data_IF_416260845912
#
_entry.id   IF_416260845912
#
_cell.length_a   1.000
_cell.length_b   1.000
_cell.length_c   1.000
_cell.angle_alpha   90.00
_cell.angle_beta   90.00
_cell.angle_gamma   90.00
#
_symmetry.space_group_name_H-M   'P 1'
#
loop_
_entity.id
_entity.type
_entity.pdbx_description
1 polymer ?
#
# COMPACT_ATOMS: atom_id res chain seq x y z
N UNK A 1 0.08 2.51 18.01
CA UNK A 1 0.77 3.95 17.44
C UNK A 1 1.52 3.12 16.07
N UNK A 2 2.60 2.47 15.00
CA UNK A 2 3.05 2.39 14.06
C UNK A 2 1.84 2.27 13.28
N UNK A 3 0.64 1.73 13.01
CA UNK A 3 0.13 1.02 12.45
C UNK A 3 -0.98 1.86 11.64
N UNK A 4 -0.65 3.49 12.09
CA UNK A 4 -1.74 4.39 11.54
C UNK A 4 -0.87 5.42 10.70
N UNK A 5 0.31 5.57 11.26
CA UNK A 5 1.39 5.96 10.78
C UNK A 5 2.01 6.20 9.52
N UNK A 6 2.04 4.72 9.01
CA UNK A 6 2.73 4.43 7.69
C UNK A 6 1.81 5.12 6.40
N UNK A 7 0.04 4.53 6.96
CA UNK A 7 -0.80 5.27 5.89
C UNK A 7 -0.58 6.58 6.31
N UNK A 8 -0.80 7.57 6.95
CA UNK A 8 -0.49 9.12 7.20
C UNK A 8 0.37 9.02 6.01
N UNK A 9 2.03 8.47 6.44
CA UNK A 9 3.20 9.36 5.89
C UNK A 9 3.11 8.79 4.59
N UNK A 10 3.04 7.50 3.51
CA UNK A 10 2.40 7.93 2.15
C UNK A 10 1.42 8.69 2.01
N UNK A 11 0.51 9.32 2.46
CA UNK A 11 -0.90 10.20 2.21
C UNK A 11 -0.07 11.40 2.30
N UNK A 12 0.64 11.98 3.44
CA UNK A 12 1.97 13.31 3.47
C UNK A 12 2.48 13.22 2.63
N UNK A 13 3.56 12.35 2.27
CA UNK A 13 4.63 12.35 1.74
C UNK A 13 4.00 12.82 0.19
N UNK A 14 2.72 12.04 -0.93
CA UNK A 14 2.02 12.55 -1.78
C UNK A 14 1.31 14.06 -1.16
N UNK A 15 0.87 14.41 -0.54
CA UNK A 15 0.15 15.55 -0.12
C UNK A 15 1.45 16.58 0.31
N UNK A 16 2.42 16.50 0.48
CA UNK A 16 3.49 18.03 0.51
C UNK A 16 3.96 18.02 -0.79
N UNK A 17 4.17 16.84 -1.83
CA UNK A 17 4.88 17.02 -2.87
C UNK A 17 3.96 17.77 -3.80
N UNK A 18 2.40 17.52 -3.89
CA UNK A 18 1.50 18.48 -4.58
C UNK A 18 1.26 19.92 -3.69
N UNK A 19 2.02 20.39 -2.57
CA UNK A 19 1.60 21.62 -2.46
C UNK A 19 3.07 22.41 -2.49
N UNK A 20 3.97 21.82 -2.45
CA UNK A 20 5.31 22.73 -2.50
C UNK A 20 5.60 22.93 -3.95
N UNK A 21 4.90 22.71 -5.26
CA UNK A 21 5.43 22.92 -6.59
C UNK A 21 4.81 23.89 -7.47
N UNK A 22 4.91 25.11 -7.00
CA UNK A 22 5.34 26.52 -7.96
C UNK A 22 6.35 27.50 -7.51
N UNK A 23 7.55 26.89 -8.58
CA UNK A 23 8.28 27.82 -8.75
C UNK A 23 8.49 28.38 -10.00
N UNK A 24 7.71 30.00 -10.52
CA UNK A 24 8.23 29.92 -11.45
C UNK A 24 9.60 30.70 -12.22
N UNK A 25 10.57 29.64 -13.12
CA UNK A 25 11.48 30.59 -13.46
C UNK A 25 11.53 30.84 -14.76
N UNK A 26 11.33 31.74 -15.12
CA UNK A 26 11.08 32.30 -16.83
C UNK A 26 12.71 31.88 -17.66
N UNK A 27 12.33 30.98 -18.47
CA UNK A 27 13.37 30.57 -19.13
C UNK A 27 13.77 31.18 -20.47
N UNK A 28 14.65 32.22 -20.12
CA UNK A 28 14.90 32.94 -21.59
C UNK A 28 15.91 32.42 -22.71
N UNK A 29 15.20 32.55 -23.96
CA UNK A 29 15.00 31.62 -25.38
C UNK A 29 16.81 31.88 -25.70
N UNK A 30 17.24 30.63 -25.30
CA UNK A 30 19.22 30.20 -26.24
C UNK A 30 17.98 29.40 -27.48
N UNK A 31 18.83 30.29 -28.49
CA UNK A 31 18.77 29.51 -29.94
C UNK A 31 19.90 28.36 -30.15
N UNK A 32 19.13 26.94 -29.78
CA UNK A 32 19.53 25.46 -30.34
C UNK A 32 19.92 25.26 -31.60
N UNK A 33 20.66 25.37 -32.24
CA UNK A 33 20.91 25.16 -33.25
C UNK A 33 22.21 23.54 -33.41
N UNK A 34 22.40 23.07 -33.86
CA UNK A 34 23.07 21.57 -33.89
C UNK A 34 24.11 20.77 -32.67
N UNK A 35 23.45 19.80 -32.17
CA UNK A 35 23.63 18.98 -31.84
C UNK A 35 24.01 18.14 -32.79
N UNK A 36 24.70 17.28 -33.21
CA UNK A 36 25.01 16.22 -34.48
C UNK A 36 25.20 14.74 -33.81
N UNK A 37 24.41 13.99 -34.31
CA UNK A 37 24.44 13.19 -34.52
C UNK A 37 24.55 11.86 -33.76
N UNK A 38 24.89 11.79 -32.30
CA UNK A 38 25.33 10.91 -32.12
C UNK A 38 24.10 11.06 -30.58
N UNK A 39 23.39 9.26 -30.81
CA UNK A 39 22.63 8.70 -29.96
C UNK A 39 23.17 8.68 -28.55
N UNK A 40 21.71 9.77 -27.66
CA UNK A 40 22.44 9.79 -26.21
C UNK A 40 21.76 8.52 -25.70
N UNK A 41 22.66 7.82 -24.96
CA UNK A 41 22.37 6.28 -23.95
C UNK A 41 23.24 6.72 -22.71
N UNK A 42 21.45 6.37 -21.83
CA UNK A 42 22.12 7.02 -20.59
C UNK A 42 22.64 5.70 -19.72
N UNK A 43 23.50 5.88 -18.85
CA UNK A 43 23.94 4.88 -17.84
C UNK A 43 22.79 3.99 -16.60
N UNK A 44 22.06 2.81 -17.48
CA UNK A 44 21.39 1.64 -16.52
C UNK A 44 21.77 1.30 -15.56
N UNK A 45 20.93 1.17 -14.24
CA UNK A 45 20.74 -0.06 -13.58
C UNK A 45 21.75 -1.01 -13.78
N UNK A 46 22.90 -1.89 -13.36
CA UNK A 46 22.36 -3.11 -13.69
C UNK A 46 21.50 -4.06 -13.93
N UNK A 47 21.38 -5.01 -14.90
CA UNK A 47 20.55 -5.60 -15.56
C UNK A 47 19.39 -5.04 -16.15
N UNK A 48 19.26 -3.55 -15.82
CA UNK A 48 18.33 -2.65 -16.84
C UNK A 48 18.41 -2.87 -18.42
N UNK A 49 17.80 -3.10 -19.17
CA UNK A 49 18.05 -3.00 -20.67
C UNK A 49 16.97 -2.20 -21.41
N UNK A 50 17.52 -1.12 -22.35
CA UNK A 50 17.24 -0.45 -22.85
C UNK A 50 16.45 -1.56 -24.82
N UNK A 51 15.43 -1.55 -24.67
CA UNK A 51 14.47 -1.93 -25.50
C UNK A 51 14.09 -0.83 -26.59
N UNK A 52 13.57 0.43 -26.52
CA UNK A 52 13.77 1.48 -27.75
C UNK A 52 14.10 2.60 -27.12
N UNK A 53 15.23 3.46 -28.16
CA UNK A 53 15.43 5.12 -28.19
C UNK A 53 14.55 5.60 -29.13
N UNK A 54 14.11 6.55 -28.71
CA UNK A 54 13.56 7.65 -29.58
C UNK A 54 13.88 9.32 -29.38
N UNK A 55 14.33 9.93 -30.47
CA UNK A 55 14.80 11.40 -30.42
C UNK A 55 13.64 12.28 -30.94
N UNK A 56 13.69 13.19 -30.99
CA UNK A 56 13.15 14.27 -31.01
C UNK A 56 11.47 14.13 -30.48
N UNK A 57 11.79 13.28 -29.20
CA UNK A 57 10.14 13.36 -28.67
C UNK A 57 10.01 14.80 -27.66
N UNK A 58 8.57 15.33 -27.74
CA UNK A 58 8.21 16.39 -26.84
C UNK A 58 7.50 15.87 -25.63
N UNK A 59 8.02 16.24 -24.53
CA UNK A 59 7.47 15.49 -23.38
C UNK A 59 6.59 16.63 -22.68
N UNK A 60 5.71 17.04 -22.04
CA UNK A 60 5.13 17.24 -21.41
C UNK A 60 4.57 16.46 -19.96
N UNK A 61 4.71 17.53 -19.16
CA UNK A 61 3.90 17.23 -17.70
C UNK A 61 2.98 18.12 -17.28
N UNK A 62 1.64 17.76 -17.75
CA UNK A 62 0.84 18.53 -17.20
C UNK A 62 0.26 18.86 -16.39
N UNK A 63 1.34 18.57 -15.47
CA UNK A 63 1.30 19.59 -14.19
C UNK A 63 2.37 20.36 -13.80
N UNK A 64 3.19 20.23 -14.17
CA UNK A 64 4.71 20.97 -13.75
C UNK A 64 5.78 21.83 -14.71
N UNK A 65 5.69 21.74 -15.88
CA UNK A 65 6.88 21.91 -16.61
C UNK A 65 6.20 22.31 -18.00
N UNK A 66 7.53 23.44 -18.79
CA UNK A 66 6.82 23.68 -20.06
C UNK A 66 7.21 22.50 -20.71
N UNK A 67 7.04 21.96 -22.23
CA UNK A 67 6.87 21.26 -23.19
C UNK A 67 8.57 21.09 -23.69
N UNK A 68 9.00 20.23 -23.21
CA UNK A 68 10.75 20.02 -23.65
C UNK A 68 10.70 19.08 -24.18
N UNK A 69 11.77 18.94 -25.80
CA UNK A 69 12.11 18.54 -26.74
C UNK A 69 13.12 17.77 -26.14
N UNK A 70 13.11 16.13 -26.77
CA UNK A 70 14.30 15.49 -25.85
C UNK A 70 14.04 14.22 -26.69
N UNK A 71 15.06 13.18 -25.62
CA UNK A 71 15.04 11.53 -25.93
C UNK A 71 14.04 11.02 -25.21
N UNK A 72 13.55 9.74 -25.70
CA UNK A 72 11.98 9.07 -24.77
C UNK A 72 13.52 7.92 -24.93
N UNK A 73 13.15 6.69 -23.97
CA UNK A 73 13.82 5.62 -23.45
C UNK A 73 12.89 4.66 -22.90
N UNK A 74 12.49 3.58 -23.71
CA UNK A 74 11.89 2.48 -22.76
C UNK A 74 13.11 1.01 -22.42
N UNK A 75 12.81 0.47 -21.11
CA UNK A 75 13.62 -0.35 -20.79
C UNK A 75 12.92 -1.21 -20.10
N UNK A 76 13.01 -2.19 -19.88
CA UNK A 76 12.74 -3.72 -19.47
C UNK A 76 12.34 -3.41 -18.07
N UNK A 77 12.69 -1.95 -17.57
CA UNK A 77 12.41 -1.52 -15.90
C UNK A 77 11.36 -0.32 -15.89
N UNK A 78 11.51 0.55 -16.65
CA UNK A 78 11.10 1.95 -16.91
C UNK A 78 11.11 2.85 -17.80
N UNK A 79 10.30 3.73 -17.81
CA UNK A 79 10.25 5.07 -19.15
C UNK A 79 11.23 6.26 -18.42
N UNK A 80 12.18 6.07 -19.43
CA UNK A 80 13.03 7.55 -19.05
C UNK A 80 13.14 8.31 -19.92
N UNK A 81 13.10 9.90 -19.40
CA UNK A 81 12.98 11.01 -20.84
C UNK A 81 14.13 12.09 -20.30
N UNK A 82 15.06 12.54 -21.45
CA UNK A 82 16.09 13.46 -20.84
C UNK A 82 16.18 14.44 -22.31
N UNK A 83 15.74 15.47 -21.87
CA UNK A 83 15.74 16.81 -22.26
C UNK A 83 16.92 17.13 -23.22
N UNK A 84 17.12 17.61 -24.31
CA UNK A 84 18.27 18.18 -25.27
C UNK A 84 18.84 19.15 -24.34
N UNK A 85 17.76 19.61 -23.45
CA UNK A 85 19.29 20.88 -22.34
C UNK A 85 19.85 20.13 -21.46
N UNK A 86 19.30 18.88 -20.77
CA UNK A 86 19.81 18.21 -20.15
C UNK A 86 21.21 17.32 -20.78
N UNK A 87 20.65 17.12 -22.37
CA UNK A 87 22.09 16.16 -22.66
C UNK A 87 22.92 17.73 -23.18
N UNK A 88 23.27 18.81 -23.78
CA UNK A 88 23.81 19.72 -23.29
C UNK A 88 24.91 20.35 -22.00
N UNK A 89 23.57 20.73 -21.49
CA UNK A 89 24.31 20.14 -20.16
C UNK A 89 25.48 19.71 -19.51
N UNK A 90 25.52 18.35 -19.36
CA UNK A 90 25.74 17.12 -18.95
C UNK A 90 27.10 16.89 -19.79
N UNK A 91 27.13 17.03 -20.76
CA UNK A 91 28.18 16.75 -22.03
C UNK A 91 29.18 18.19 -22.27
N UNK A 92 28.71 19.14 -21.58
CA UNK A 92 29.76 20.22 -21.24
C UNK A 92 30.70 20.45 -19.53
N UNK A 93 30.26 19.17 -18.95
CA UNK A 93 30.65 19.24 -17.48
C UNK A 93 31.07 18.40 -17.37
N UNK A 94 31.57 17.28 -19.50
CA UNK A 94 32.38 16.47 -19.29
C UNK A 94 32.02 15.08 -18.34
N UNK A 95 30.69 14.82 -17.85
CA UNK A 95 29.73 13.97 -17.39
C UNK A 95 29.17 13.10 -17.82
N UNK A 96 29.57 12.09 -17.90
CA UNK A 96 27.61 11.65 -18.96
C UNK A 96 26.82 11.47 -18.21
N UNK A 97 25.98 11.63 -17.96
CA UNK A 97 23.91 12.05 -17.36
C UNK A 97 23.60 10.89 -16.31
N UNK A 98 24.40 11.02 -15.15
CA UNK A 98 23.84 10.54 -14.31
C UNK A 98 22.46 10.05 -14.51
N UNK A 99 21.16 8.63 -14.04
CA UNK A 99 20.38 8.95 -14.38
C UNK A 99 19.36 9.96 -13.27
N UNK A 100 19.86 10.27 -12.05
CA UNK A 100 19.21 10.83 -10.81
C UNK A 100 19.11 12.70 -11.28
N UNK A 101 20.51 12.72 -12.04
CA UNK A 101 21.16 13.98 -12.03
C UNK A 101 20.10 14.48 -13.70
N UNK A 102 20.31 13.74 -14.22
CA UNK A 102 19.79 14.19 -15.41
C UNK A 102 18.61 13.99 -16.42
N UNK A 103 17.74 13.51 -15.81
CA UNK A 103 16.47 12.46 -16.17
C UNK A 103 15.29 13.95 -15.79
N UNK A 104 14.56 14.40 -16.79
CA UNK A 104 13.22 15.17 -16.12
C UNK A 104 12.31 14.09 -16.59
N UNK A 105 12.08 12.91 -16.66
CA UNK A 105 11.21 12.09 -16.24
C UNK A 105 11.41 10.49 -16.39
N UNK A 106 11.43 10.17 -14.85
CA UNK A 106 11.22 8.58 -14.82
C UNK A 106 10.20 7.98 -14.41
N UNK A 107 9.58 7.43 -14.94
CA UNK A 107 8.32 6.15 -15.08
C UNK A 107 8.59 4.85 -14.83
N UNK A 108 8.80 4.23 -14.13
CA UNK A 108 8.99 2.29 -13.65
C UNK A 108 7.51 2.33 -13.88
N UNK A 109 7.63 1.35 -14.74
CA UNK A 109 6.38 0.33 -15.04
C UNK A 109 5.10 0.18 -14.22
N UNK A 110 5.69 -0.29 -12.45
CA UNK A 110 4.59 -0.60 -11.54
C UNK A 110 4.10 0.80 -11.49
N UNK A 111 4.71 2.19 -11.86
CA UNK A 111 3.68 3.45 -11.37
C UNK A 111 2.64 3.59 -12.57
N UNK A 112 2.39 2.80 -13.56
CA UNK A 112 1.76 3.06 -14.86
C UNK A 112 0.34 3.03 -14.23
N UNK A 113 -0.99 3.33 -14.40
CA UNK A 113 -2.03 3.20 -14.11
C UNK A 113 -2.50 2.89 -15.37
N UNK A 114 -2.81 4.23 -16.34
CA UNK A 114 -3.30 3.65 -17.23
C UNK A 114 -2.58 4.44 -18.24
N UNK A 115 -2.68 3.81 -19.92
CA UNK A 115 -1.87 4.57 -20.89
C UNK A 115 -2.66 4.78 -21.97
N UNK A 116 -2.62 5.62 -22.96
CA UNK A 116 -3.00 5.57 -24.16
C UNK A 116 -2.28 6.37 -25.06
N UNK A 117 -2.39 6.03 -26.53
CA UNK A 117 -1.74 6.02 -27.96
C UNK A 117 -3.21 7.18 -28.52
N UNK A 118 -3.12 8.41 -28.92
CA UNK A 118 -3.76 8.97 -29.76
C UNK A 118 -3.41 9.40 -30.81
N UNK A 119 -3.06 9.28 -32.30
CA UNK A 119 -2.17 9.64 -33.24
C UNK A 119 -0.73 9.37 -32.93
N UNK A 120 -0.11 10.58 -32.79
CA UNK A 120 1.21 10.13 -31.95
C UNK A 120 1.48 10.83 -30.63
N UNK A 121 0.54 11.14 -29.74
CA UNK A 121 0.36 11.61 -28.17
C UNK A 121 0.21 9.97 -28.13
N UNK A 122 1.26 9.33 -26.64
CA UNK A 122 1.41 8.60 -25.67
C UNK A 122 1.05 9.47 -24.57
N UNK A 123 0.26 9.34 -24.07
CA UNK A 123 -0.21 9.88 -22.31
C UNK A 123 -0.16 8.20 -21.66
N UNK A 124 0.52 8.66 -20.57
CA UNK A 124 0.28 7.93 -19.21
C UNK A 124 -0.23 8.72 -18.10
N UNK A 125 -1.07 8.08 -17.25
CA UNK A 125 -1.44 8.58 -16.19
C UNK A 125 -0.97 7.39 -14.94
N UNK A 126 -0.64 7.79 -14.55
CA UNK A 126 0.08 7.29 -12.92
C UNK A 126 -0.74 7.07 -11.51
N UNK A 127 0.00 6.07 -10.93
CA UNK A 127 -0.50 5.37 -9.69
C UNK A 127 0.22 6.95 -8.38
N UNK A 128 1.02 7.50 -8.83
CA UNK A 128 1.19 8.92 -8.07
C UNK A 128 1.00 9.79 -8.13
N UNK A 129 -0.68 10.13 -8.65
CA UNK A 129 -1.00 11.20 -9.82
C UNK A 129 0.04 11.62 -10.82
N UNK A 130 0.82 11.87 -11.36
CA UNK A 130 1.68 11.88 -12.20
C UNK A 130 0.81 11.92 -13.98
N UNK A 131 0.73 12.62 -14.60
CA UNK A 131 0.30 12.61 -16.14
C UNK A 131 1.44 13.12 -17.06
N UNK A 132 1.75 11.93 -17.42
CA UNK A 132 2.72 12.23 -18.28
C UNK A 132 2.41 11.83 -19.66
N UNK A 133 2.83 13.60 -20.49
CA UNK A 133 2.45 13.03 -21.92
C UNK A 133 3.51 13.18 -23.26
N UNK A 134 3.96 12.41 -24.17
CA UNK A 134 5.10 12.47 -25.09
C UNK A 134 4.18 12.50 -26.24
N UNK A 135 4.63 13.36 -27.29
CA UNK A 135 4.33 13.61 -28.70
C UNK A 135 5.30 13.15 -29.43
N UNK A 136 5.60 11.87 -30.12
CA UNK A 136 6.40 11.10 -30.82
C UNK A 136 6.58 11.67 -32.29
N UNK A 137 7.63 12.06 -33.07
CA UNK A 137 7.83 12.25 -34.51
C UNK A 137 7.59 11.00 -35.37
N UNK A 138 6.45 11.34 -36.34
CA UNK A 138 6.35 9.92 -36.93
C UNK A 138 5.52 8.96 -36.41
N UNK A 139 5.19 7.56 -37.32
CA UNK A 139 4.63 6.44 -36.52
C UNK A 139 5.53 6.00 -35.12
N UNK A 140 6.50 6.58 -35.06
CA UNK A 140 7.45 5.91 -33.54
C UNK A 140 6.55 5.61 -31.96
N UNK A 141 5.62 6.76 -31.87
CA UNK A 141 4.86 5.92 -31.06
C UNK A 141 4.44 4.79 -30.91
N UNK A 142 4.02 3.95 -32.04
CA UNK A 142 2.96 2.64 -32.02
C UNK A 142 4.29 1.70 -31.64
N UNK A 143 5.58 1.82 -31.69
CA UNK A 143 6.94 1.14 -31.25
C UNK A 143 7.12 0.81 -30.04
N UNK A 144 6.72 2.46 -29.40
CA UNK A 144 7.14 2.43 -27.54
C UNK A 144 5.71 1.83 -27.26
N UNK A 145 4.47 2.41 -27.51
CA UNK A 145 3.24 1.69 -26.77
C UNK A 145 3.55 -0.07 -27.06
N UNK A 146 3.45 -0.49 -28.32
CA UNK A 146 3.49 -2.07 -28.18
C UNK A 146 4.50 -2.74 -27.29
N UNK A 147 5.77 -2.08 -27.05
CA UNK A 147 6.81 -2.18 -26.18
C UNK A 147 6.24 -1.90 -24.63
N UNK A 148 5.26 -1.02 -24.19
CA UNK A 148 4.98 -1.30 -22.71
C UNK A 148 3.83 -1.93 -22.46
N UNK A 149 2.87 -2.18 -23.75
CA UNK A 149 1.89 -2.84 -23.51
C UNK A 149 2.31 -4.65 -23.56
N UNK A 150 3.52 -5.29 -23.98
CA UNK A 150 4.16 -6.33 -23.83
C UNK A 150 4.46 -6.03 -22.12
N UNK A 151 4.81 -5.11 -21.51
CA UNK A 151 5.63 -5.26 -19.82
C UNK A 151 3.60 -4.72 -19.23
N UNK A 152 3.44 -4.68 -19.33
CA UNK A 152 2.11 -4.21 -19.01
C UNK A 152 1.36 -5.49 -18.31
N UNK A 153 1.42 -5.85 -19.56
CA UNK A 153 0.59 -7.42 -19.70
C UNK A 153 2.07 -8.56 -19.33
N UNK A 154 3.11 -8.20 -19.36
CA UNK A 154 3.74 -9.43 -18.96
C UNK A 154 3.49 -9.96 -17.87
N UNK A 155 3.68 -11.40 -17.91
CA UNK A 155 3.85 -12.34 -16.52
C UNK A 155 5.08 -11.96 -15.95
N UNK A 156 4.33 -11.82 -14.74
CA UNK A 156 5.34 -11.25 -13.41
C UNK A 156 7.11 -11.74 -13.18
N UNK A 157 7.10 -12.95 -13.90
CA UNK A 157 8.42 -13.45 -14.25
C UNK A 157 9.37 -12.84 -14.94
N UNK A 158 8.49 -11.99 -15.78
CA UNK A 158 9.80 -11.18 -16.95
C UNK A 158 9.44 -9.69 -16.86
N UNK A 159 9.13 -9.56 -15.29
CA UNK A 159 9.57 -8.37 -14.87
C UNK A 159 10.74 -8.14 -13.81
N UNK A 160 11.74 -7.10 -14.26
CA UNK A 160 12.96 -6.29 -13.61
C UNK A 160 13.05 -6.40 -12.65
N UNK A 161 11.74 -6.62 -11.88
CA UNK A 161 12.22 -6.86 -10.21
C UNK A 161 12.21 -8.27 -9.82
N UNK A 162 12.07 -9.06 -10.68
CA UNK A 162 11.59 -10.99 -10.53
C UNK A 162 12.95 -11.15 -11.23
N UNK A 163 13.82 -10.99 -12.35
CA UNK A 163 14.79 -11.51 -12.60
C UNK A 163 16.16 -10.55 -12.26
N UNK A 164 16.01 -9.80 -11.36
CA UNK A 164 17.28 -8.84 -11.30
C UNK A 164 17.58 -8.77 -9.33
N UNK A 165 16.77 -10.03 -8.51
CA UNK A 165 17.20 -9.98 -6.92
C UNK A 165 18.26 -10.26 -6.72
N UNK A 166 19.36 -10.81 -7.65
CA UNK A 166 20.56 -10.76 -7.38
C UNK A 166 21.50 -9.52 -7.34
N UNK A 167 20.94 -8.28 -7.98
CA UNK A 167 21.54 -6.91 -8.36
C UNK A 167 20.97 -5.98 -6.52
N UNK A 168 20.29 -6.80 -6.26
CA UNK A 168 19.81 -5.97 -4.46
C UNK A 168 21.26 -6.20 -4.03
N UNK A 169 21.67 -7.52 -4.16
CA UNK A 169 23.14 -8.03 -2.74
C UNK A 169 23.88 -6.90 -3.10
N UNK A 170 25.08 -6.38 -4.16
CA UNK A 170 25.20 -5.46 -4.51
C UNK A 170 25.30 -4.11 -4.04
N UNK A 171 23.60 -3.11 -4.58
CA UNK A 171 23.67 -2.37 -4.24
C UNK A 171 23.63 -1.78 -2.66
N UNK A 172 23.45 -3.33 -1.88
CA UNK A 172 23.36 -3.48 -0.55
C UNK A 172 24.95 -3.43 -0.34
N UNK A 173 25.61 -2.61 -0.14
CA UNK A 173 27.40 -1.75 0.39
C UNK A 173 27.24 -3.38 1.85
N UNK A 174 27.29 -4.74 2.01
CA UNK A 174 27.27 -5.25 3.08
C UNK A 174 26.26 -4.89 4.14
N UNK A 175 25.07 -3.84 3.76
CA UNK A 175 24.43 -3.13 4.56
C UNK A 175 23.22 -3.64 4.89
N UNK A 176 22.45 -4.77 4.36
CA UNK A 176 20.90 -5.02 4.39
C UNK A 176 21.39 -6.44 4.09
N UNK A 177 22.04 -7.35 5.06
CA UNK A 177 22.10 -9.17 5.05
C UNK A 177 20.84 -9.96 5.14
N UNK A 178 19.85 -8.84 6.14
CA UNK A 178 18.67 -9.66 6.93
C UNK A 178 17.66 -8.82 6.45
N UNK A 179 16.18 -9.55 6.42
CA UNK A 179 15.36 -8.88 7.03
C UNK A 179 15.17 -8.23 8.27
N UNK A 180 14.76 -7.01 8.55
CA UNK A 180 14.71 -6.43 10.19
C UNK A 180 13.99 -6.91 10.90
N UNK A 181 12.68 -7.43 10.36
CA UNK A 181 11.93 -7.86 11.24
C UNK A 181 11.86 -9.48 11.40
N UNK A 182 11.36 -9.72 12.72
CA UNK A 182 11.11 -11.14 12.87
C UNK A 182 9.91 -11.35 14.51
N UNK A 183 9.06 -12.06 13.63
CA UNK A 183 7.43 -12.51 14.46
C UNK A 183 8.28 -12.82 15.90
N UNK A 184 8.77 -13.19 16.33
CA UNK A 184 9.46 -14.02 17.54
C UNK A 184 10.13 -13.34 18.04
N UNK A 185 11.15 -12.17 17.63
CA UNK A 185 11.86 -10.79 18.39
C UNK A 185 10.44 -10.05 18.68
N UNK A 186 9.67 -9.75 17.43
CA UNK A 186 8.39 -8.60 18.23
C UNK A 186 7.85 -8.94 19.33
N UNK A 187 7.14 -10.34 19.07
CA UNK A 187 6.24 -10.88 20.36
C UNK A 187 7.41 -10.87 21.65
N UNK A 188 8.06 -11.22 21.67
CA UNK A 188 9.05 -11.01 22.81
C UNK A 188 9.06 -9.72 23.33
N UNK A 189 9.50 -8.73 22.62
CA UNK A 189 9.36 -7.34 22.81
C UNK A 189 8.46 -7.13 23.32
N UNK A 190 6.78 -7.33 22.82
CA UNK A 190 5.75 -6.98 23.18
C UNK A 190 5.10 -7.56 24.63
N UNK A 191 5.62 -8.51 25.03
CA UNK A 191 5.59 -9.50 26.14
C UNK A 191 6.25 -8.66 27.07
N UNK A 192 7.25 -8.49 27.31
CA UNK A 192 8.34 -8.29 27.83
C UNK A 192 7.85 -6.37 28.32
N UNK A 193 6.76 -5.73 27.58
CA UNK A 193 6.60 -4.65 28.59
C UNK A 193 5.38 -4.93 29.45
N UNK A 194 5.27 -6.06 30.00
CA UNK A 194 3.89 -6.61 30.95
C UNK A 194 4.41 -7.50 31.76
N UNK A 195 5.17 -8.16 32.54
CA UNK A 195 5.93 -8.86 33.07
C UNK A 195 5.00 -10.07 33.22
N UNK A 196 3.83 -10.01 33.71
CA UNK A 196 2.87 -10.96 33.37
C UNK A 196 2.48 -11.82 32.44
N UNK A 197 2.74 -11.24 31.29
CA UNK A 197 2.15 -11.20 29.63
C UNK A 197 2.40 -12.89 28.96
N UNK A 198 4.04 -13.02 29.47
CA UNK A 198 4.43 -14.82 29.14
C UNK A 198 3.75 -15.78 29.59
N UNK A 199 2.91 -15.71 31.09
CA UNK A 199 1.81 -16.55 31.47
C UNK A 199 0.68 -16.50 31.02
N UNK A 200 0.17 -15.28 30.28
CA UNK A 200 -1.22 -15.84 29.43
C UNK A 200 -1.13 -15.55 28.06
N UNK A 201 0.14 -15.54 27.27
CA UNK A 201 0.45 -15.71 26.17
C UNK A 201 1.15 -16.56 25.31
N UNK A 202 1.03 -17.48 24.22
CA UNK A 202 1.91 -18.14 23.91
C UNK A 202 1.93 -17.87 22.38
N UNK A 203 3.23 -17.92 21.55
CA UNK A 203 3.33 -18.05 20.25
C UNK A 203 3.10 -19.75 19.79
N UNK A 204 1.91 -19.53 18.80
CA UNK A 204 1.76 -20.67 18.08
C UNK A 204 2.51 -20.88 16.36
N UNK A 205 2.65 -22.19 16.31
CA UNK A 205 3.25 -22.17 15.16
C UNK A 205 1.85 -23.02 13.81
N UNK A 206 1.19 -23.17 14.56
CA UNK A 206 -0.43 -24.10 14.11
C UNK A 206 -0.70 -23.71 12.39
N UNK A 207 0.13 -22.20 11.84
CA UNK A 207 0.02 -21.73 10.40
C UNK A 207 1.25 -21.69 10.19
N UNK A 208 2.14 -22.95 9.99
CA UNK A 208 3.70 -23.45 9.73
C UNK A 208 3.48 -23.45 8.16
N UNK A 209 2.58 -24.05 7.40
CA UNK A 209 2.23 -23.85 6.49
C UNK A 209 1.02 -23.33 5.35
N UNK A 210 0.80 -22.35 6.23
CA UNK A 210 -0.16 -21.22 5.68
C UNK A 210 -1.69 -22.13 5.63
N UNK A 211 -1.83 -23.26 6.15
CA UNK A 211 -3.28 -24.10 5.60
C UNK A 211 -4.25 -23.59 6.23
N UNK A 212 -3.93 -23.27 8.07
CA UNK A 212 -5.29 -22.40 8.46
C UNK A 212 -5.79 -21.14 7.93
N UNK A 213 -4.90 -20.41 7.81
CA UNK A 213 -5.07 -19.28 7.35
C UNK A 213 -3.87 -18.52 6.07
N UNK A 214 -4.26 -18.60 4.62
CA UNK A 214 -3.21 -18.63 3.79
C UNK A 214 -2.77 -17.01 3.97
N UNK A 215 -3.25 -15.69 4.51
CA UNK A 215 -2.93 -14.36 4.63
C UNK A 215 -2.65 -14.35 6.00
N UNK A 216 -2.31 -15.34 7.06
CA UNK A 216 -1.83 -14.59 8.36
C UNK A 216 -0.21 -15.31 8.05
N UNK A 217 0.75 -14.79 8.76
CA UNK A 217 1.91 -15.05 9.06
C UNK A 217 1.91 -16.69 9.43
N UNK A 218 3.02 -17.34 9.81
CA UNK A 218 3.47 -18.35 9.98
C UNK A 218 3.02 -18.89 11.64
N UNK A 219 3.59 -18.14 12.52
CA UNK A 219 3.63 -17.87 13.97
C UNK A 219 2.85 -16.56 14.43
N UNK A 220 1.79 -16.47 15.27
CA UNK A 220 1.10 -15.74 15.91
C UNK A 220 0.80 -16.14 17.59
N UNK A 221 0.17 -14.80 18.19
CA UNK A 221 0.29 -14.81 19.29
C UNK A 221 -1.24 -15.16 19.86
N UNK A 222 -1.57 -15.75 20.81
CA UNK A 222 -2.69 -16.58 21.25
C UNK A 222 -2.41 -16.77 22.80
N UNK A 223 -3.85 -17.07 23.41
CA UNK A 223 -3.57 -17.22 24.88
C UNK A 223 -3.26 -18.28 25.04
N UNK A 224 -2.84 -18.97 26.31
CA UNK A 224 -1.70 -20.17 26.69
C UNK A 224 -2.81 -20.61 26.82
N UNK A 225 -4.10 -20.73 27.59
CA UNK A 225 -4.89 -21.50 28.11
C UNK A 225 -5.94 -22.06 26.59
N UNK A 226 -5.56 -22.03 25.57
CA UNK A 226 -6.40 -22.17 24.12
C UNK A 226 -5.27 -23.43 23.59
N UNK A 227 -5.74 -24.49 23.22
CA UNK A 227 -4.71 -25.37 22.32
C UNK A 227 -5.21 -24.76 21.24
N UNK A 228 -4.37 -25.29 20.06
CA UNK A 228 -4.46 -25.54 18.19
C UNK A 228 -5.68 -26.64 18.33
N UNK A 229 -5.90 -27.09 18.50
CA UNK A 229 -7.35 -27.38 18.27
C UNK A 229 -8.79 -26.84 18.58
N UNK A 230 -8.78 -25.86 19.60
CA UNK A 230 -9.63 -25.20 19.56
C UNK A 230 -9.30 -24.01 18.95
N UNK A 231 -8.38 -23.73 18.52
CA UNK A 231 -8.04 -22.15 17.31
C UNK A 231 -8.38 -22.74 16.21
N UNK A 232 -8.62 -24.07 15.82
CA UNK A 232 -8.88 -24.36 14.26
C UNK A 232 -10.44 -24.08 14.45
N UNK A 233 -11.44 -24.38 15.36
CA UNK A 233 -12.73 -24.50 15.60
C UNK A 233 -12.80 -23.07 15.15
N UNK A 234 -12.06 -21.82 15.97
CA UNK A 234 -11.79 -20.24 15.77
C UNK A 234 -11.76 -19.94 14.05
N UNK A 235 -10.65 -20.60 14.17
CA UNK A 235 -10.24 -20.30 12.15
C UNK A 235 -11.56 -20.76 11.56
N UNK A 236 -12.22 -22.00 11.88
CA UNK A 236 -13.35 -22.02 10.65
C UNK A 236 -14.93 -20.85 10.85
N UNK A 237 -14.91 -20.19 11.92
CA UNK A 237 -16.13 -19.34 12.40
C UNK A 237 -15.90 -18.30 11.71
N UNK A 238 -14.26 -17.74 11.53
CA UNK A 238 -13.81 -16.71 11.27
C UNK A 238 -13.81 -16.39 9.81
N UNK A 239 -14.06 -15.48 9.17
CA UNK A 239 -14.03 -15.50 7.65
C UNK A 239 -12.71 -15.51 7.10
N UNK A 240 -12.10 -16.64 6.06
CA UNK A 240 -11.28 -16.66 5.32
C UNK A 240 -9.83 -17.93 6.67
N UNK A 241 -10.38 -17.91 7.71
CA UNK A 241 -9.58 -18.16 8.70
C UNK A 241 -8.93 -17.38 9.45
N UNK A 242 -9.11 -16.40 9.75
CA UNK A 242 -8.37 -15.52 9.76
C UNK A 242 -9.29 -15.21 11.36
N UNK A 243 -8.53 -15.85 12.51
CA UNK A 243 -9.23 -15.82 13.77
C UNK A 243 -7.83 -14.48 14.37
N UNK A 244 -8.30 -14.64 15.90
CA UNK A 244 -8.13 -13.03 16.25
C UNK A 244 -6.67 -13.67 16.83
N UNK A 245 -6.10 -13.03 16.44
CA UNK A 245 -4.20 -12.75 17.20
C UNK A 245 -4.00 -11.84 17.30
N UNK A 246 -2.65 -11.52 18.29
CA UNK A 246 -2.16 -10.69 19.50
C UNK A 246 -1.55 -9.81 18.52
N UNK A 247 -1.98 -8.10 18.57
CA UNK A 247 -0.71 -7.35 17.63
C UNK A 247 -0.23 -6.39 18.43
N UNK A 248 -1.10 -6.33 19.83
CA UNK A 248 -0.32 -5.03 20.72
C UNK A 248 -0.53 -5.21 21.94
N UNK A 249 0.28 -5.11 23.06
CA UNK A 249 0.28 -5.49 24.79
C UNK A 249 0.57 -4.09 25.45
N UNK A 250 -0.43 -3.71 25.87
CA UNK A 250 -0.09 -2.43 26.91
C UNK A 250 0.54 -2.72 28.14
N UNK A 251 1.33 -1.65 28.69
CA UNK A 251 2.00 -2.17 30.23
C UNK A 251 1.11 -2.50 31.31
N UNK A 252 -0.22 -2.24 31.24
CA UNK A 252 -1.25 -2.40 32.26
C UNK A 252 -1.82 -3.57 31.76
N UNK A 253 -0.85 -4.31 30.54
CA UNK A 253 -1.63 -5.54 30.35
C UNK A 253 -2.86 -5.90 29.50
N UNK A 254 -3.34 -4.90 29.29
CA UNK A 254 -4.48 -4.41 27.92
C UNK A 254 -4.02 -5.09 26.93
N UNK A 255 -4.64 -5.22 25.77
CA UNK A 255 -3.94 -5.61 24.44
C UNK A 255 -5.31 -5.19 23.79
N UNK A 256 -4.56 -5.07 22.23
CA UNK A 256 -5.07 -5.35 21.06
C UNK A 256 -5.25 -6.70 20.46
N UNK A 257 -6.21 -6.93 19.88
CA UNK A 257 -6.37 -8.40 18.68
C UNK A 257 -6.91 -7.98 17.59
N UNK A 258 -6.46 -8.53 16.73
CA UNK A 258 -7.14 -8.32 14.92
C UNK A 258 -7.66 -9.64 14.74
N UNK A 259 -8.75 -9.67 13.64
CA UNK A 259 -9.25 -10.84 13.43
C UNK A 259 -9.89 -9.99 11.94
N UNK A 260 -11.09 -11.15 11.43
CA UNK A 260 -11.68 -10.92 10.25
C UNK A 260 -13.29 -11.15 10.67
N UNK A 261 -14.54 -11.02 10.45
CA UNK A 261 -16.03 -10.74 10.79
C UNK A 261 -16.18 -12.16 10.82
N UNK A 262 -16.94 -12.35 11.87
CA UNK A 262 -17.52 -13.66 12.09
C UNK A 262 -18.18 -14.23 10.74
N UNK A 263 -18.53 -15.52 10.78
CA UNK A 263 -19.42 -16.36 10.23
C UNK A 263 -20.62 -16.33 10.88
N UNK A 264 -21.51 -15.36 11.24
CA UNK A 264 -22.76 -14.85 12.34
C UNK A 264 -23.64 -15.90 11.52
N UNK A 265 -23.98 -15.61 9.85
CA UNK A 265 -25.29 -15.45 8.84
C UNK A 265 -26.31 -14.73 9.85
N UNK A 266 -27.21 -14.91 8.83
CA UNK A 266 -28.67 -14.12 9.35
C UNK A 266 -29.24 -14.31 11.07
N UNK A 267 -28.81 -15.99 11.20
CA UNK A 267 -29.44 -16.59 12.53
C UNK A 267 -28.40 -16.04 13.87
N UNK A 268 -27.62 -15.35 13.35
CA UNK A 268 -26.62 -15.22 14.49
C UNK A 268 -26.14 -15.66 15.54
N UNK A 269 -25.87 -17.08 14.78
CA UNK A 269 -25.40 -18.31 15.79
C UNK A 269 -24.45 -18.19 17.07
N UNK A 270 -24.77 -18.32 17.92
CA UNK A 270 -23.44 -18.04 19.02
C UNK A 270 -22.69 -19.39 18.40
N UNK A 271 -21.24 -18.77 18.07
CA UNK A 271 -20.17 -19.86 17.72
C UNK A 271 -19.85 -20.16 19.63
N UNK A 272 -19.42 -21.42 20.40
CA UNK A 272 -19.00 -21.71 21.15
C UNK A 272 -17.25 -21.55 21.17
N UNK A 273 -16.74 -21.94 20.50
CA UNK A 273 -15.24 -21.72 20.39
C UNK A 273 -15.08 -20.23 20.25
N UNK A 274 -15.59 -19.56 19.40
CA UNK A 274 -15.39 -17.41 19.47
C UNK A 274 -15.79 -17.14 20.64
N UNK A 275 -16.99 -17.79 21.32
CA UNK A 275 -17.06 -17.27 22.96
C UNK A 275 -16.02 -17.54 24.31
N UNK A 276 -15.98 -18.76 23.75
CA UNK A 276 -14.34 -19.21 24.28
C UNK A 276 -13.55 -18.83 24.54
N UNK A 277 -12.88 -18.94 23.22
CA UNK A 277 -11.66 -17.77 22.79
C UNK A 277 -11.89 -16.09 24.06
N UNK A 278 -13.19 -15.25 23.25
CA UNK A 278 -13.11 -13.92 24.13
C UNK A 278 -13.30 -14.19 25.48
N UNK A 279 -13.50 -15.27 26.48
CA UNK A 279 -13.45 -15.25 27.78
C UNK A 279 -11.99 -15.48 28.20
N UNK A 280 -11.16 -16.48 27.29
CA UNK A 280 -9.64 -16.81 27.70
C UNK A 280 -8.74 -15.66 27.36
N UNK A 281 -9.69 -14.10 26.34
CA UNK A 281 -9.26 -12.83 26.16
C UNK A 281 -9.30 -12.28 27.37
N UNK A 282 -10.70 -12.17 27.59
CA UNK A 282 -11.05 -11.55 28.92
C UNK A 282 -9.68 -12.06 30.30
N UNK A 283 -9.76 -13.21 30.36
CA UNK A 283 -9.17 -13.75 31.77
C UNK A 283 -7.12 -13.51 31.23
N UNK A 284 -6.81 -12.96 30.39
CA UNK A 284 -5.67 -12.79 30.24
C UNK A 284 -5.75 -11.72 31.04
N UNK A 285 -6.43 -10.77 31.27
CA UNK A 285 -6.18 -9.59 32.47
C UNK A 285 -7.15 -9.66 33.46
N UNK A 286 -6.55 -9.80 34.79
CA UNK A 286 -7.51 -9.77 35.93
C UNK A 286 -8.32 -8.55 36.30
N UNK A 287 -7.70 -7.04 35.88
CA UNK A 287 -8.23 -6.28 36.26
C UNK A 287 -9.23 -5.78 34.71
N UNK A 288 -9.60 -6.62 33.84
CA UNK A 288 -10.36 -6.63 32.63
C UNK A 288 -11.43 -6.36 32.89
N UNK A 289 -12.14 -5.18 32.90
CA UNK A 289 -13.86 -4.75 32.91
C UNK A 289 -14.53 -5.33 31.86
N UNK A 290 -14.07 -6.06 30.81
CA UNK A 290 -14.77 -6.91 29.77
C UNK A 290 -14.08 -6.14 28.55
N UNK A 291 -14.62 -6.85 27.35
CA UNK A 291 -14.07 -6.84 25.62
C UNK A 291 -15.30 -5.75 25.03
N UNK A 292 -14.01 -4.97 24.37
CA UNK A 292 -14.70 -3.72 23.18
C UNK A 292 -13.82 -4.06 21.98
N UNK A 293 -15.39 -4.53 21.27
CA UNK A 293 -15.53 -4.97 19.56
C UNK A 293 -15.20 -3.16 19.05
N UNK A 294 -14.73 -3.63 18.38
CA UNK A 294 -14.34 -2.07 17.33
C UNK A 294 -14.46 -2.47 16.01
N UNK A 295 -15.78 -2.61 15.09
CA UNK A 295 -15.91 -2.75 13.83
C UNK A 295 -15.58 -1.75 12.74
N UNK A 296 -14.66 -1.55 11.93
CA UNK A 296 -14.50 -0.64 11.39
C UNK A 296 -15.31 0.05 10.38
N UNK A 297 -16.36 -0.83 10.07
CA UNK A 297 -17.64 -0.67 9.01
C UNK A 297 -18.36 0.32 9.70
N UNK A 298 -18.92 0.65 8.86
CA UNK A 298 -20.39 1.37 8.98
C UNK A 298 -21.36 0.42 9.18
N UNK A 299 -22.41 0.44 10.20
CA UNK A 299 -23.25 -0.51 10.28
C UNK A 299 -24.03 -0.95 9.41
N UNK A 300 -24.72 -0.03 8.96
CA UNK A 300 -25.15 -0.53 7.07
C UNK A 300 -24.52 -1.77 6.46
N UNK A 301 -23.03 -1.71 6.25
CA UNK A 301 -22.38 -2.66 5.39
C UNK A 301 -22.17 -3.74 6.24
N UNK A 302 -22.33 -3.71 7.56
CA UNK A 302 -21.64 -4.77 8.26
C UNK A 302 -23.05 -5.61 8.57
N UNK A 303 -24.42 -5.14 8.33
CA UNK A 303 -25.51 -5.39 8.43
C UNK A 303 -25.26 -6.18 7.03
N UNK A 304 -25.13 -5.65 5.57
CA UNK A 304 -25.30 -6.26 4.59
C UNK A 304 -24.17 -7.68 4.64
N UNK A 305 -23.05 -7.41 4.86
CA UNK A 305 -22.52 -8.54 5.12
C UNK A 305 -22.95 -9.50 6.28
N UNK A 306 -23.86 -9.20 7.14
CA UNK A 306 -24.74 -10.55 7.90
C UNK A 306 -25.56 -11.13 6.73
N UNK A 307 -26.21 -10.39 6.18
CA UNK A 307 -26.82 -11.05 4.92
C UNK A 307 -26.63 -11.87 4.25
N UNK A 308 -25.45 -11.69 3.80
CA UNK A 308 -24.20 -12.56 3.09
C UNK A 308 -23.65 -13.68 3.65
N UNK A 309 -24.07 -13.78 5.26
CA UNK A 309 -23.90 -14.81 5.90
C UNK A 309 -22.41 -14.93 6.56
N UNK A 310 -22.30 -13.68 6.74
CA UNK A 310 -20.82 -13.45 7.68
C UNK A 310 -21.61 -12.46 9.12
N UNK A 311 -21.23 -11.53 9.08
CA UNK A 311 -21.32 -10.61 9.77
C UNK A 311 -20.72 -9.59 11.00
N UNK A 312 -21.29 -9.87 12.23
CA UNK A 312 -20.57 -8.76 13.50
C UNK A 312 -21.36 -9.21 14.82
N UNK A 313 -20.28 -9.63 15.96
CA UNK A 313 -20.60 -10.32 16.92
C UNK A 313 -22.35 -9.77 17.62
N UNK A 314 -23.11 -10.91 18.47
CA UNK A 314 -23.99 -10.50 18.91
C UNK A 314 -23.29 -10.34 20.51
N UNK A 315 -23.56 -9.03 20.87
CA UNK A 315 -22.89 -8.42 22.62
C UNK A 315 -23.67 -9.49 23.27
N UNK A 316 -24.96 -10.37 23.49
CA UNK A 316 -25.24 -10.84 24.09
C UNK A 316 -24.58 -12.17 24.27
N UNK A 317 -24.14 -12.88 23.75
CA UNK A 317 -22.93 -13.79 23.37
C UNK A 317 -21.71 -13.94 24.53
N UNK A 318 -21.23 -12.63 24.35
CA UNK A 318 -19.38 -12.50 24.76
C UNK A 318 -20.21 -11.39 26.45
N UNK A 319 -19.39 -12.40 27.68
CA UNK A 319 -19.61 -11.42 28.77
C UNK A 319 -18.92 -9.99 28.89
N UNK A 320 -19.47 -9.24 29.34
CA UNK A 320 -19.27 -7.53 29.73
C UNK A 320 -18.97 -7.38 28.11
N UNK A 321 -18.83 -7.59 27.25
CA UNK A 321 -18.81 -7.05 25.77
C UNK A 321 -19.96 -5.98 25.14
N UNK A 322 -18.64 -4.68 24.73
CA UNK A 322 -19.11 -3.77 23.90
C UNK A 322 -19.23 -3.70 22.21
N UNK A 323 -19.99 -3.19 21.68
CA UNK A 323 -19.74 -3.13 20.57
C UNK A 323 -19.51 -1.78 19.58
N UNK A 324 -18.80 -1.60 19.00
CA UNK A 324 -18.66 -0.06 18.16
C UNK A 324 -18.20 0.00 17.00
N UNK A 325 -18.94 0.71 15.74
CA UNK A 325 -18.91 0.66 14.34
C UNK A 325 -18.04 1.88 14.62
N UNK A 326 -16.84 1.59 13.58
CA UNK A 326 -16.19 3.28 13.21
C UNK A 326 -15.94 4.10 11.86
N UNK A 327 -17.60 3.57 11.44
CA UNK A 327 -17.89 4.27 9.79
C UNK A 327 -16.65 4.36 8.70
N UNK A 328 -16.04 3.80 8.62
CA UNK A 328 -14.84 3.72 7.63
C UNK A 328 -15.44 2.94 6.64
N UNK A 329 -15.66 3.34 5.78
CA UNK A 329 -16.22 2.97 4.23
C UNK A 329 -15.49 1.72 3.49
N UNK A 330 -16.28 1.40 2.70
CA UNK A 330 -15.52 -0.12 1.54
C UNK A 330 -14.61 1.16 0.91
N UNK A 331 -13.59 -0.19 0.38
CA UNK A 331 -12.81 0.90 -1.01
C UNK A 331 -12.81 0.86 -1.98
N UNK A 332 -14.24 0.86 -2.64
CA UNK A 332 -14.64 1.34 -4.08
C UNK A 332 -15.21 2.93 -3.18
N UNK A 333 -15.78 3.34 -2.11
CA UNK A 333 -15.47 4.79 -1.98
C UNK A 333 -14.25 5.55 -2.06
N UNK A 334 -13.42 5.02 -1.39
CA UNK A 334 -12.52 5.44 -0.48
C UNK A 334 -11.32 5.45 -2.30
N UNK A 335 -11.54 4.74 -2.95
CA UNK A 335 -10.77 4.95 -4.44
C UNK A 335 -11.66 6.00 -5.08
N UNK A 336 -13.00 5.81 -5.45
CA UNK A 336 -13.74 6.99 -5.66
C UNK A 336 -13.78 8.68 -5.21
N UNK A 337 -13.41 8.46 -3.92
CA UNK A 337 -12.71 9.79 -3.61
C UNK A 337 -11.35 10.43 -3.84
N UNK A 338 -10.31 9.45 -3.60
CA UNK A 338 -9.19 9.44 -4.03
C UNK A 338 -8.84 9.85 -5.86
N UNK A 339 -9.99 9.22 -6.42
CA UNK A 339 -9.82 9.75 -7.47
C UNK A 339 -10.41 11.10 -8.50
N UNK A 340 -11.59 11.37 -7.55
CA UNK A 340 -12.65 11.76 -7.26
C UNK A 340 -11.22 13.88 -7.32
N UNK A 341 -10.07 13.51 -5.86
CA UNK A 341 -9.03 14.41 -5.19
C UNK A 341 -8.23 14.67 -6.75
N UNK A 342 -8.09 13.24 -7.10
CA UNK A 342 -6.60 13.26 -8.32
C UNK A 342 -7.30 13.96 -9.81
N UNK A 343 -8.46 14.29 -10.16
CA UNK A 343 -9.29 14.39 -10.95
C UNK A 343 -9.08 16.14 -10.51
N UNK A 344 -9.68 16.48 -9.30
CA UNK A 344 -9.49 17.81 -9.41
C UNK A 344 -8.14 18.02 -9.42
N UNK A 345 -6.77 17.74 -8.61
CA UNK A 345 -5.57 17.85 -8.69
C UNK A 345 -4.58 18.20 -10.26
N UNK A 346 -5.14 17.76 -11.12
CA UNK A 346 -5.29 17.83 -12.58
C UNK A 346 -5.52 18.67 -13.36
N UNK A 347 -6.77 19.60 -12.73
CA UNK A 347 -7.18 20.65 -13.42
C UNK A 347 -6.48 21.33 -13.71
N UNK A 348 -6.56 21.60 -15.20
CA UNK A 348 -5.90 23.28 -15.26
C UNK A 348 -6.48 25.16 -15.17
N UNK A 349 -8.09 24.61 -14.61
CA UNK A 349 -8.61 25.14 -15.19
C UNK A 349 -8.63 26.27 -13.46
N UNK A 350 -8.40 27.69 -13.53
CA UNK A 350 -8.88 28.74 -12.45
C UNK A 350 -10.12 28.05 -11.72
N UNK A 351 -10.31 27.65 -10.25
CA UNK A 351 -11.42 27.15 -9.04
C UNK A 351 -11.61 28.18 -8.14
N UNK A 352 -12.20 29.18 -8.41
CA UNK A 352 -12.60 30.12 -7.17
C UNK A 352 -13.42 28.94 -5.95
N UNK A 353 -13.80 28.30 -6.24
CA UNK A 353 -14.52 27.43 -5.51
C UNK A 353 -13.44 26.03 -5.25
N UNK A 354 -12.25 25.87 -5.12
CA UNK A 354 -11.30 24.82 -4.92
C UNK A 354 -11.35 24.01 -3.36
N UNK A 355 -11.77 24.82 -2.55
CA UNK A 355 -12.04 24.71 -1.06
C UNK A 355 -13.35 23.59 -1.22
N UNK A 356 -14.37 23.95 -2.04
CA UNK A 356 -15.47 23.82 -2.32
C UNK A 356 -15.55 22.30 -2.65
N UNK A 357 -14.82 21.95 -3.36
CA UNK A 357 -14.36 21.19 -4.54
C UNK A 357 -14.23 20.02 -4.05
N UNK A 358 -12.46 20.13 -2.94
CA UNK A 358 -11.90 19.34 -2.05
C UNK A 358 -12.84 18.58 -1.35
N UNK A 359 -13.53 19.83 -0.56
CA UNK A 359 -14.73 18.96 0.57
C UNK A 359 -15.51 17.85 -0.07
N UNK A 360 -15.93 18.28 -1.57
CA UNK A 360 -16.43 17.35 -2.34
C UNK A 360 -16.67 16.26 -2.48
N UNK A 361 -14.80 15.79 -2.69
CA UNK A 361 -14.30 14.30 -3.13
C UNK A 361 -14.17 13.79 -1.63
N UNK A 362 -14.67 13.97 -0.37
CA UNK A 362 -15.09 13.33 0.79
C UNK A 362 -13.23 12.83 1.16
N UNK A 363 -12.33 13.17 0.38
CA UNK A 363 -11.03 12.69 1.18
C UNK A 363 -10.37 12.84 2.03
N UNK A 364 -10.33 13.86 2.94
CA UNK A 364 -9.95 14.76 4.21
C UNK A 364 -11.50 13.85 5.08
N UNK A 365 -12.54 14.03 4.24
CA UNK A 365 -13.75 13.23 5.95
C UNK A 365 -13.31 12.02 5.92
N UNK A 366 -12.77 11.09 4.85
CA UNK A 366 -12.45 9.69 5.00
C UNK A 366 -11.09 9.49 5.76
N UNK A 367 -9.82 10.47 5.75
CA UNK A 367 -8.67 10.57 6.56
C UNK A 367 -9.46 10.92 7.93
N UNK A 368 -10.18 11.81 7.91
CA UNK A 368 -10.79 11.94 9.67
C UNK A 368 -10.98 11.41 10.25
N UNK A 369 -12.16 10.47 9.55
CA UNK A 369 -12.95 9.21 9.77
C UNK A 369 -11.59 7.83 10.25
N UNK A 370 -10.76 7.62 9.59
CA UNK A 370 -9.55 6.73 10.07
C UNK A 370 -9.23 6.98 10.88
N UNK A 371 -8.09 8.33 11.82
CA UNK A 371 -8.08 8.92 12.85
C UNK A 371 -8.58 8.72 13.73
N UNK A 372 -10.38 9.59 13.72
CA UNK A 372 -11.01 9.23 14.99
C UNK A 372 -10.91 7.92 15.63
N UNK A 373 -11.26 6.52 14.38
CA UNK A 373 -11.49 5.68 14.57
C UNK A 373 -10.11 5.48 15.65
N UNK A 374 -8.98 5.18 14.69
CA UNK A 374 -7.39 4.58 15.83
C UNK A 374 -7.20 5.62 16.88
N UNK A 375 -7.83 7.11 17.31
CA UNK A 375 -8.04 7.27 18.27
C UNK A 375 -8.82 6.70 19.20
N UNK A 376 -10.11 6.81 18.77
CA UNK A 376 -10.90 6.16 20.01
C UNK A 376 -10.53 4.41 20.56
N UNK A 377 -9.65 3.61 19.65
CA UNK A 377 -9.08 2.74 19.75
C UNK A 377 -7.96 2.97 20.69
N UNK A 378 -7.12 3.98 20.47
CA UNK A 378 -6.24 4.25 21.47
C UNK A 378 -6.39 4.76 22.62
N UNK A 379 -7.26 5.55 22.81
CA UNK A 379 -7.78 6.18 23.98
C UNK A 379 -8.45 5.07 24.96
N UNK A 380 -8.87 3.85 24.60
CA UNK A 380 -9.65 2.55 24.63
C UNK A 380 -8.44 2.10 25.46
N UNK A 381 -7.54 1.83 25.11
CA UNK A 381 -6.69 0.80 25.68
C UNK A 381 -6.50 1.22 27.38
N UNK A 382 -5.94 2.38 27.10
CA UNK A 382 -5.83 2.49 28.86
C UNK A 382 -6.76 1.98 29.99
N UNK A 383 -8.11 2.23 29.45
CA UNK A 383 -9.05 1.96 29.98
C UNK A 383 -9.96 0.85 29.95
N UNK A 384 -9.98 0.08 28.96
CA UNK A 384 -10.21 -1.43 28.29
C UNK A 384 -9.44 -2.12 28.28
N UNK A 385 -9.41 -3.43 28.57
CA UNK A 385 -8.76 -4.40 28.77
C UNK A 385 -8.14 -5.31 27.36
N UNK A 386 -9.47 -5.51 26.35
CA UNK A 386 -9.10 -6.15 25.15
C UNK A 386 -10.10 -5.15 24.52
N UNK A 387 -9.15 -4.97 23.10
CA UNK A 387 -9.79 -4.51 21.91
C UNK A 387 -9.75 -5.63 20.83
N UNK A 388 -10.57 -5.79 20.72
CA UNK A 388 -10.90 -6.45 19.50
C UNK A 388 -11.34 -5.78 18.03
N UNK A 389 -10.39 -5.71 17.30
CA UNK A 389 -10.83 -4.93 15.65
C UNK A 389 -10.74 -6.20 14.84
N UNK A 390 -12.36 -5.67 14.50
CA UNK A 390 -13.04 -7.20 13.41
C UNK A 390 -12.72 -5.66 11.97
N UNK A 391 -12.12 -6.58 11.30
CA UNK A 391 -12.17 -5.59 10.22
C UNK A 391 -13.14 -5.89 8.97
N UNK A 392 -13.37 -5.47 8.37
CA UNK A 392 -13.60 -5.12 6.97
C UNK A 392 -12.87 -6.03 6.19
N UNK A 393 -12.93 -6.57 5.29
CA UNK A 393 -11.83 -7.48 4.26
C UNK A 393 -10.96 -6.99 4.49
N UNK A 394 -10.45 -5.72 4.08
CA UNK A 394 -8.93 -5.06 4.81
C UNK A 394 -8.90 -3.94 5.77
N UNK A 395 -8.01 -4.47 6.56
CA UNK A 395 -7.25 -3.16 7.44
C UNK A 395 -5.67 -4.12 7.67
N UNK A 396 -4.97 -3.33 7.08
CA UNK A 396 -3.44 -3.57 6.74
C UNK A 396 -3.08 -3.87 8.13
N UNK A 397 -2.30 -5.08 8.17
CA UNK A 397 -1.44 -5.25 9.33
C UNK A 397 0.09 -5.38 8.09
N UNK A 398 1.14 -5.15 8.48
CA UNK A 398 2.58 -5.09 8.37
C UNK A 398 2.42 -5.17 6.33
N UNK A 399 3.13 -4.06 5.83
CA UNK A 399 3.05 -3.93 4.43
C UNK A 399 3.79 -4.99 3.90
N UNK A 400 4.64 -5.77 4.68
CA UNK A 400 5.48 -6.84 4.24
C UNK A 400 4.73 -8.47 4.70
N UNK A 401 3.97 -8.79 5.04
CA UNK A 401 3.25 -9.88 5.56
C UNK A 401 2.49 -10.56 4.50
N UNK A 402 1.81 -9.78 3.76
CA UNK A 402 0.62 -9.79 2.50
C UNK A 402 1.00 -9.48 1.60
N UNK A 403 1.66 -9.61 0.85
CA UNK A 403 2.27 -9.45 -0.60
C UNK A 403 1.10 -9.68 -1.24
N UNK A 404 0.43 -10.67 -1.40
CA UNK A 404 -0.99 -11.22 -2.25
C UNK A 404 -1.81 -10.24 -2.06
N UNK A 405 -2.49 -9.47 -1.12
CA UNK A 405 -3.10 -8.32 -1.39
C UNK A 405 -2.81 -6.79 -1.72
N UNK A 406 -1.34 -6.60 -1.32
CA UNK A 406 -0.51 -5.54 -1.84
C UNK A 406 -1.21 -5.48 -2.75
N UNK A 407 -0.35 -6.42 -3.88
CA UNK A 407 -0.29 -6.75 -5.35
C UNK A 407 -1.55 -6.50 -5.69
N UNK A 408 -2.64 -6.86 -5.83
CA UNK A 408 -3.83 -6.89 -6.00
C UNK A 408 -4.48 -5.73 -5.64
N UNK A 409 -4.16 -4.84 -4.81
CA UNK A 409 -4.78 -3.33 -4.50
C UNK A 409 -4.30 -2.34 -5.27
N UNK A 410 -2.54 -2.33 -5.63
CA UNK A 410 -2.13 -1.59 -6.56
C UNK A 410 -1.75 -2.02 -7.74
N UNK A 411 -2.40 -2.82 -8.07
CA UNK A 411 -2.73 -3.92 -9.77
C UNK A 411 -0.88 -3.94 -10.08
N UNK A 412 -0.25 -4.78 -9.21
CA UNK A 412 0.65 -5.41 -9.73
C UNK A 412 0.28 -6.61 -9.56
N UNK A 413 0.50 -7.25 -10.66
CA UNK A 413 0.20 -8.99 -10.78
C UNK A 413 1.11 -10.09 -9.77
N UNK A 414 -0.20 -10.47 -9.15
CA UNK A 414 0.15 -11.63 -7.90
C UNK A 414 1.07 -13.28 -8.84
N UNK A 415 1.41 -13.71 -7.94
CA UNK A 415 2.27 -15.48 -8.44
C UNK A 415 1.10 -15.96 -7.37
N UNK A 416 0.76 -17.54 -8.43
CA UNK A 416 -0.28 -18.31 -7.85
C UNK A 416 0.45 -19.04 -6.39
N UNK A 417 1.87 -19.27 -6.18
CA UNK A 417 2.26 -19.79 -5.04
C UNK A 417 3.08 -18.26 -4.48
N UNK A 418 3.12 -18.81 -3.06
CA UNK A 418 3.58 -17.79 -2.47
C UNK A 418 4.80 -17.28 -1.55
N UNK A 419 4.67 -16.12 -1.10
CA UNK A 419 6.34 -15.87 -0.91
C UNK A 419 7.14 -14.78 -1.31
N UNK A 420 6.99 -13.75 -2.14
CA UNK A 420 8.66 -13.13 -2.19
C UNK A 420 7.86 -11.37 -1.92
N UNK A 421 8.95 -11.26 -0.56
CA UNK A 421 8.83 -9.52 -0.50
C UNK A 421 9.69 -8.62 -1.21
N UNK A 422 8.94 -7.97 -1.83
CA UNK A 422 9.72 -6.45 -2.09
C UNK A 422 8.97 -5.45 -1.97
N UNK A 423 9.70 -4.07 -2.02
CA UNK A 423 9.56 -2.59 -1.51
C UNK A 423 10.03 -2.22 -3.23
N UNK A 424 9.28 -1.34 -4.00
CA UNK A 424 9.52 -0.40 -4.46
C UNK A 424 10.13 0.85 -3.79
N UNK A 425 10.93 1.15 -3.79
CA UNK A 425 11.58 2.59 -3.38
C UNK A 425 10.61 3.55 -4.61
N UNK A 426 10.19 4.89 -4.11
CA UNK A 426 9.29 5.04 -4.58
C UNK A 426 10.16 6.52 -3.91
#
# INVERSE_FOLDING_TARGET
GCCCVCCLLVFFSLFFSLLTGRSNSSTKDLSMANLGGNLYTPELIPGENSLSTVQGVTFENVSRTAPAMGCFILTNFRILFVSQLSIVNHTMKGKLPDYNDACNCSLAHSTIDKFKLKKNELVFECKDFRVCKFLFPGETGEQAYKGIERFANAKQTNRFCYFNTELAEPLAQGKITKWFYSAEKEFKRFTAKWSEAPTFWRMTNMNSNYSVCSTYPKEFGVPISLQDKDLLKVADHRSRGRLPILSYVHENGAVIVRCAQPKAGLKGGKNKADVTFAQALVACNKFSKGLSIMDARPKLNAAANRAAGAGYENTAHYENATLKFLDIENIHVMRDAVNSLKDLCLSTAQDDKFLTNVDNTMCLTHVKIILDGAWQIAQKVPKSFFLFVSHATIIFDGALSKELFFAKKVNTPTHPNNSVCYHVKG
#
